data_IF_541312628268
#
_entry.id   IF_541312628268
#
_cell.length_a   1.000
_cell.length_b   1.000
_cell.length_c   1.000
_cell.angle_alpha   90.00
_cell.angle_beta   90.00
_cell.angle_gamma   90.00
#
_symmetry.space_group_name_H-M   'P 1'
#
loop_
_entity.id
_entity.type
_entity.pdbx_description
1 polymer ?
#
# COMPACT_ATOMS: atom_id res chain seq x y z
N UNK A 1 -3.66 -11.38 -13.42
CA UNK A 1 -1.90 -11.92 -13.04
C UNK A 1 -1.36 -11.52 -14.14
N UNK A 2 0.12 -11.38 -14.70
CA UNK A 2 0.88 -12.03 -15.94
C UNK A 2 0.40 -13.48 -16.30
N UNK A 3 0.97 -13.76 -17.12
CA UNK A 3 1.76 -15.27 -17.36
C UNK A 3 2.54 -15.81 -16.80
N UNK A 4 3.41 -14.82 -15.61
CA UNK A 4 4.38 -15.28 -14.96
C UNK A 4 4.22 -14.62 -13.70
N UNK A 5 2.47 -14.72 -13.21
CA UNK A 5 2.12 -14.75 -12.17
C UNK A 5 2.55 -12.89 -11.66
N UNK A 6 2.17 -12.33 -12.32
CA UNK A 6 2.69 -10.95 -11.83
C UNK A 6 1.69 -10.41 -11.28
N UNK A 7 1.83 -9.28 -10.55
CA UNK A 7 0.40 -8.51 -10.54
C UNK A 7 0.36 -7.24 -11.88
N UNK A 8 -1.06 -7.67 -12.13
CA UNK A 8 -1.43 -6.60 -13.55
C UNK A 8 -2.82 -5.87 -12.88
N UNK A 9 -3.33 -6.21 -12.22
CA UNK A 9 -4.16 -5.52 -11.60
C UNK A 9 -5.42 -5.66 -10.88
N UNK A 10 -5.79 -5.14 -9.90
CA UNK A 10 -6.90 -5.38 -8.70
C UNK A 10 -8.18 -6.00 -8.66
N UNK A 11 -8.72 -7.15 -8.15
CA UNK A 11 -9.61 -7.89 -8.50
C UNK A 11 -10.54 -7.34 -7.30
N UNK A 12 -11.58 -7.19 -7.21
CA UNK A 12 -13.09 -6.33 -6.45
C UNK A 12 -13.40 -7.92 -6.30
N UNK A 13 -13.50 -8.15 -4.89
CA UNK A 13 -14.01 -9.35 -4.24
C UNK A 13 -15.81 -8.82 -3.82
N UNK A 14 -16.22 -9.68 -3.24
CA UNK A 14 -17.24 -9.42 -2.87
C UNK A 14 -17.71 -8.46 -1.67
N UNK A 15 -18.90 -7.94 -2.10
CA UNK A 15 -19.03 -6.50 -1.23
C UNK A 15 -19.54 -6.93 0.24
N UNK A 16 -19.09 -6.91 1.62
CA UNK A 16 -19.69 -6.94 2.47
C UNK A 16 -20.61 -5.97 3.36
N UNK A 17 -21.46 -6.32 3.56
CA UNK A 17 -22.06 -4.88 4.23
C UNK A 17 -22.66 -5.30 6.01
N UNK A 18 -21.71 -4.43 6.66
CA UNK A 18 -22.33 -4.35 7.78
C UNK A 18 -22.87 -3.72 9.29
N UNK A 19 -23.78 -3.24 9.72
CA UNK A 19 -24.13 -1.82 10.26
C UNK A 19 -23.03 -1.91 11.61
N UNK A 20 -22.78 -1.14 12.59
CA UNK A 20 -22.11 -0.25 13.51
C UNK A 20 -20.55 -0.78 13.31
N UNK A 21 -20.55 -1.17 14.65
CA UNK A 21 -19.09 -1.08 14.79
C UNK A 21 -18.63 -2.81 14.56
N UNK A 22 -17.01 -3.02 14.50
CA UNK A 22 -16.79 -4.01 13.76
C UNK A 22 -15.42 -4.61 13.94
N UNK A 23 -14.79 -5.25 14.64
CA UNK A 23 -13.34 -5.72 14.55
C UNK A 23 -12.74 -6.62 13.77
N UNK A 24 -11.78 -6.01 13.36
CA UNK A 24 -11.20 -7.11 11.91
C UNK A 24 -9.93 -7.45 12.70
N UNK A 25 -9.92 -8.60 12.40
CA UNK A 25 -8.66 -9.88 12.96
C UNK A 25 -7.52 -9.10 12.12
N UNK A 26 -6.43 -8.57 13.05
CA UNK A 26 -5.40 -8.35 12.93
C UNK A 26 -4.38 -9.62 12.62
N UNK A 27 -4.36 -10.31 13.58
CA UNK A 27 -3.31 -11.27 14.30
C UNK A 27 -3.05 -12.59 13.15
N UNK A 28 -4.01 -12.86 12.39
CA UNK A 28 -3.82 -13.68 11.06
C UNK A 28 -4.39 -15.06 11.58
N UNK A 29 -4.74 -15.46 12.13
CA UNK A 29 -4.85 -16.76 12.96
C UNK A 29 -6.67 -16.88 13.61
N UNK A 30 -7.42 -15.95 13.18
CA UNK A 30 -8.57 -16.04 13.56
C UNK A 30 -9.62 -17.58 12.73
N UNK A 31 -10.27 -17.55 13.37
CA UNK A 31 -11.23 -18.90 12.71
C UNK A 31 -12.25 -18.22 11.37
N UNK A 32 -12.84 -17.06 12.15
CA UNK A 32 -13.81 -16.61 11.56
C UNK A 32 -13.70 -15.08 10.76
N UNK A 33 -12.14 -15.65 9.67
CA UNK A 33 -11.93 -14.37 8.82
C UNK A 33 -12.91 -13.68 8.25
N UNK A 34 -13.26 -12.44 7.98
CA UNK A 34 -11.74 -11.21 8.39
C UNK A 34 -12.04 -10.73 9.93
N UNK A 35 -13.19 -11.44 10.40
CA UNK A 35 -13.28 -10.50 11.88
C UNK A 35 -12.38 -11.08 12.67
N UNK A 36 -12.25 -10.82 14.07
CA UNK A 36 -11.99 -11.15 14.84
C UNK A 36 -12.54 -11.83 16.21
N UNK A 37 -12.20 -12.73 16.58
CA UNK A 37 -12.75 -14.20 17.37
C UNK A 37 -11.87 -14.22 18.09
N UNK A 38 -11.41 -13.26 18.98
CA UNK A 38 -10.50 -13.36 20.30
C UNK A 38 -9.44 -14.69 20.06
N UNK A 39 -9.12 -15.26 19.02
CA UNK A 39 -7.86 -16.01 19.13
C UNK A 39 -6.69 -15.44 19.35
N UNK A 40 -6.29 -13.61 19.10
CA UNK A 40 -5.30 -13.15 19.89
C UNK A 40 -5.12 -13.34 20.84
N UNK A 41 -5.77 -13.44 21.71
CA UNK A 41 -5.51 -13.41 23.09
C UNK A 41 -5.01 -14.53 23.67
N UNK A 42 -5.42 -15.85 23.51
CA UNK A 42 -5.26 -17.21 23.26
C UNK A 42 -3.60 -17.61 22.94
N UNK A 43 -3.17 -16.89 21.82
CA UNK A 43 -2.26 -17.04 21.21
C UNK A 43 -1.18 -16.23 21.37
N UNK A 44 -1.27 -15.33 22.42
CA UNK A 44 -0.35 -14.24 22.98
C UNK A 44 0.41 -13.47 22.19
N UNK A 45 -0.71 -12.97 21.19
CA UNK A 45 -0.07 -11.94 19.79
C UNK A 45 0.14 -10.57 20.36
N UNK A 46 1.64 -10.35 20.09
CA UNK A 46 2.25 -9.43 19.95
C UNK A 46 1.42 -8.33 19.42
N UNK A 47 0.86 -7.41 19.45
CA UNK A 47 -0.06 -6.24 18.81
C UNK A 47 0.77 -5.05 19.13
N UNK A 48 2.32 -4.82 19.31
CA UNK A 48 2.54 -3.31 19.52
C UNK A 48 2.88 -2.85 18.29
N UNK A 49 2.15 -1.45 17.89
CA UNK A 49 2.49 -0.50 16.30
C UNK A 49 3.52 -0.13 16.67
N UNK A 50 4.40 -0.93 15.15
CA UNK A 50 6.00 -0.01 15.09
C UNK A 50 6.06 0.49 14.27
N UNK A 51 5.16 0.98 13.25
CA UNK A 51 5.38 1.61 12.10
C UNK A 51 5.50 3.20 12.66
N UNK A 52 6.63 3.91 11.62
CA UNK A 52 6.87 5.09 11.72
C UNK A 52 5.40 6.24 11.44
N UNK A 53 5.46 6.90 12.04
CA UNK A 53 4.35 7.59 12.92
C UNK A 53 3.82 9.06 12.11
N UNK A 54 5.63 9.38 11.97
CA UNK A 54 6.02 11.01 11.10
C UNK A 54 5.06 11.43 9.95
N UNK A 55 5.00 12.44 9.50
CA UNK A 55 4.37 12.71 8.11
C UNK A 55 5.26 12.01 7.15
N UNK A 56 4.33 12.10 5.38
CA UNK A 56 5.39 10.72 4.54
C UNK A 56 6.34 12.06 4.30
N UNK A 57 6.16 13.47 4.13
CA UNK A 57 6.95 14.57 3.49
C UNK A 57 8.40 14.69 4.46
N UNK A 58 8.77 13.58 5.38
CA UNK A 58 9.46 13.75 6.60
C UNK A 58 10.65 12.36 5.60
N UNK A 59 10.13 11.54 4.99
CA UNK A 59 10.50 10.29 4.74
C UNK A 59 10.83 10.05 3.39
N UNK A 60 10.26 10.75 2.72
CA UNK A 60 10.13 10.61 1.11
C UNK A 60 11.23 10.76 0.25
N UNK A 61 11.74 10.35 -0.97
CA UNK A 61 12.74 10.74 -1.87
C UNK A 61 11.97 10.53 -3.04
N UNK A 62 12.62 11.18 -4.10
CA UNK A 62 12.16 11.78 -5.54
C UNK A 62 13.12 11.01 -6.12
N UNK A 63 13.17 9.98 -7.66
CA UNK A 63 13.91 10.46 -9.04
C UNK A 63 13.10 10.92 -10.11
N UNK A 64 14.09 11.43 -10.72
CA UNK A 64 13.51 12.50 -11.68
C UNK A 64 13.76 11.35 -12.91
N UNK A 65 12.62 11.54 -13.78
CA UNK A 65 12.61 11.49 -15.43
C UNK A 65 12.38 12.33 -16.32
N UNK A 66 12.30 12.68 -17.37
CA UNK A 66 12.40 13.08 -18.44
C UNK A 66 10.64 14.65 -18.32
N UNK A 67 9.53 13.67 -18.07
CA UNK A 67 8.19 13.79 -17.74
C UNK A 67 7.54 13.76 -16.57
N UNK A 68 8.19 13.34 -15.71
CA UNK A 68 7.52 12.83 -14.17
C UNK A 68 8.75 12.69 -13.50
N UNK A 69 8.29 13.27 -12.38
CA UNK A 69 9.38 13.13 -10.94
C UNK A 69 8.31 12.07 -9.97
N UNK A 70 9.04 10.91 -9.30
CA UNK A 70 8.77 9.54 -8.85
C UNK A 70 8.85 10.36 -7.65
N UNK A 71 8.02 10.23 -6.56
CA UNK A 71 8.04 10.33 -5.22
C UNK A 71 8.26 8.51 -4.63
N UNK A 72 9.23 8.29 -3.71
CA UNK A 72 8.98 7.38 -3.06
C UNK A 72 9.49 6.81 -1.67
N UNK A 73 8.42 6.49 -0.72
CA UNK A 73 8.58 6.34 0.76
C UNK A 73 8.61 4.91 1.08
N UNK A 74 9.81 3.77 0.89
CA UNK A 74 10.08 2.71 1.22
C UNK A 74 9.47 2.44 1.77
N UNK A 75 9.47 3.06 3.17
CA UNK A 75 9.03 3.11 4.55
C UNK A 75 7.90 2.10 4.81
N UNK A 76 7.08 2.53 3.97
CA UNK A 76 5.19 1.82 3.61
C UNK A 76 5.05 0.85 2.15
N UNK A 77 6.04 0.41 1.87
CA UNK A 77 6.41 -0.76 0.78
C UNK A 77 5.41 -1.99 1.60
N UNK A 78 4.51 -2.63 0.93
CA UNK A 78 3.60 -3.65 1.26
C UNK A 78 4.06 -4.98 0.32
N UNK A 79 5.22 -4.33 -0.75
CA UNK A 79 5.42 -5.33 -1.69
C UNK A 79 4.37 -6.53 -2.85
N UNK A 80 3.63 -5.22 -2.87
CA UNK A 80 2.53 -6.05 -3.64
C UNK A 80 3.16 -6.34 -5.63
N UNK A 81 4.44 -5.61 -5.90
CA UNK A 81 4.74 -6.01 -7.14
C UNK A 81 4.49 -5.52 -8.09
N UNK A 82 3.65 -4.68 -7.69
CA UNK A 82 2.35 -3.58 -9.11
C UNK A 82 3.90 -2.80 -9.67
N UNK A 83 5.04 -2.12 -9.21
CA UNK A 83 5.93 -2.08 -10.03
C UNK A 83 7.13 -2.27 -10.62
N UNK A 84 7.17 -3.27 -11.10
CA UNK A 84 7.97 -4.26 -11.25
C UNK A 84 7.14 -5.40 -12.41
N UNK A 85 8.27 -5.91 -13.25
CA UNK A 85 8.22 -7.42 -13.52
C UNK A 85 9.37 -8.04 -13.82
N UNK A 86 9.47 -9.01 -13.96
CA UNK A 86 10.90 -9.96 -14.18
C UNK A 86 11.10 -9.44 -15.60
N UNK A 87 10.77 -8.43 -16.42
CA UNK A 87 11.65 -7.65 -17.36
C UNK A 87 11.67 -6.15 -17.04
N UNK A 88 11.19 -5.41 -16.48
CA UNK A 88 11.41 -4.04 -16.40
C UNK A 88 10.39 -3.53 -14.84
N UNK A 89 10.98 -2.33 -14.92
CA UNK A 89 10.26 -1.90 -13.91
C UNK A 89 10.76 -0.31 -13.68
N UNK A 90 9.67 0.59 -12.65
CA UNK A 90 9.35 2.04 -12.92
C UNK A 90 11.04 2.79 -12.44
N UNK A 91 11.19 2.22 -12.16
CA UNK A 91 13.46 3.02 -12.12
C UNK A 91 14.25 2.75 -13.42
N UNK A 92 13.85 1.49 -14.18
CA UNK A 92 14.10 1.13 -15.13
C UNK A 92 13.83 1.81 -16.70
N UNK A 93 12.03 2.45 -15.99
CA UNK A 93 11.21 2.86 -17.12
C UNK A 93 11.31 4.96 -17.47
N UNK A 94 11.99 4.99 -15.85
CA UNK A 94 11.50 6.46 -15.68
C UNK A 94 12.40 7.25 -17.12
N UNK A 95 13.39 7.13 -17.42
CA UNK A 95 14.42 7.93 -18.14
C UNK A 95 14.02 7.91 -19.82
N UNK A 96 12.88 7.01 -20.10
CA UNK A 96 12.43 6.95 -21.30
C UNK A 96 10.65 8.14 -20.90
N UNK A 97 10.43 8.48 -20.23
CA UNK A 97 8.99 9.04 -19.65
C UNK A 97 8.57 10.21 -20.55
N UNK A 98 9.65 10.37 -21.11
CA UNK A 98 9.43 11.33 -22.63
C UNK A 98 8.36 10.79 -23.32
N UNK A 99 8.56 9.11 -23.26
CA UNK A 99 7.42 8.27 -24.55
C UNK A 99 5.95 8.66 -23.84
N UNK A 100 5.18 8.48 -24.40
CA UNK A 100 3.72 8.87 -23.83
C UNK A 100 3.36 7.46 -23.58
N UNK A 101 3.91 6.30 -24.06
CA UNK A 101 3.39 4.80 -23.52
C UNK A 101 3.99 4.15 -22.59
N UNK A 102 5.44 4.95 -22.06
CA UNK A 102 6.28 4.72 -21.33
C UNK A 102 5.53 5.67 -20.20
N UNK A 103 5.48 6.35 -20.29
CA UNK A 103 4.91 7.37 -19.13
C UNK A 103 3.38 6.88 -18.28
N UNK A 104 2.52 6.25 -19.67
CA UNK A 104 1.47 6.26 -19.03
C UNK A 104 1.51 4.71 -18.27
N UNK A 105 2.25 3.60 -18.48
CA UNK A 105 2.73 2.23 -17.85
C UNK A 105 2.97 2.97 -16.76
N UNK A 106 3.83 3.47 -16.39
CA UNK A 106 4.35 4.13 -15.33
C UNK A 106 3.38 5.07 -14.31
N UNK A 107 2.47 5.08 -14.70
CA UNK A 107 1.45 6.03 -14.38
C UNK A 107 0.36 5.15 -13.53
N UNK A 108 0.11 3.88 -14.26
CA UNK A 108 -0.81 3.53 -14.07
C UNK A 108 0.08 1.94 -13.10
N UNK A 109 1.27 1.43 -13.10
CA UNK A 109 1.91 0.90 -12.03
C UNK A 109 2.08 1.66 -11.28
N UNK A 110 2.27 2.48 -10.98
CA UNK A 110 1.99 3.38 -9.84
C UNK A 110 0.69 3.73 -8.83
N UNK A 111 -0.05 4.20 -9.63
CA UNK A 111 -1.54 3.71 -9.48
C UNK A 111 -2.63 2.59 -8.83
N UNK A 112 -1.82 1.64 -9.55
CA UNK A 112 -1.95 -0.08 -8.93
C UNK A 112 -1.40 0.04 -7.39
N UNK A 113 -0.50 0.52 -7.28
CA UNK A 113 0.18 0.71 -5.82
C UNK A 113 -0.63 0.48 -4.59
N UNK A 114 -1.06 -0.58 -3.69
CA UNK A 114 -2.15 -0.13 -2.84
C UNK A 114 -1.77 0.65 -1.33
N UNK A 115 -0.06 0.60 -1.02
CA UNK A 115 0.25 1.20 -0.18
C UNK A 115 0.15 2.56 -0.11
N UNK A 116 0.40 2.84 -1.64
CA UNK A 116 1.37 4.58 -1.66
C UNK A 116 1.97 5.04 -1.34
N UNK A 117 3.09 3.65 -1.32
CA UNK A 117 4.53 4.22 -1.37
C UNK A 117 4.71 5.30 -2.63
N UNK A 118 4.35 5.36 -3.71
CA UNK A 118 4.97 6.01 -4.81
C UNK A 118 3.62 6.71 -5.55
N UNK A 119 4.07 7.70 -5.63
CA UNK A 119 3.28 9.27 -6.06
C UNK A 119 4.17 9.82 -6.94
N UNK A 120 4.13 10.60 -7.98
CA UNK A 120 4.20 11.54 -9.11
C UNK A 120 3.91 13.28 -9.30
N UNK A 121 4.54 13.39 -9.95
CA UNK A 121 4.60 15.14 -10.79
C UNK A 121 4.64 15.00 -12.00
N UNK A 122 3.99 15.28 -12.83
CA UNK A 122 3.99 15.39 -14.15
C UNK A 122 4.26 16.78 -14.81
N UNK A 123 4.39 17.63 -14.00
CA UNK A 123 4.74 19.52 -13.96
C UNK A 123 6.33 20.03 -12.85
N UNK A 124 6.93 20.35 -13.54
CA UNK A 124 8.09 20.97 -12.61
C UNK A 124 7.71 22.01 -11.69
N UNK A 125 7.96 21.39 -10.23
CA UNK A 125 6.66 22.25 -9.35
C UNK A 125 5.92 22.00 -8.85
N UNK A 126 4.85 21.26 -9.61
CA UNK A 126 3.62 20.74 -9.82
C UNK A 126 3.63 20.00 -8.05
N UNK A 127 2.10 19.75 -8.22
CA UNK A 127 1.58 18.97 -7.18
C UNK A 127 1.80 17.39 -7.12
N UNK A 128 1.87 16.64 -5.85
CA UNK A 128 1.69 15.39 -6.05
C UNK A 128 0.55 14.81 -7.13
N UNK A 129 0.27 13.89 -7.52
CA UNK A 129 -0.78 13.01 -7.97
C UNK A 129 -0.82 11.82 -7.40
N UNK A 130 -2.23 11.36 -6.32
CA UNK A 130 -2.10 10.27 -6.34
C UNK A 130 -3.44 9.68 -7.00
N UNK A 131 -3.81 8.84 -7.66
CA UNK A 131 -4.70 8.21 -7.80
C UNK A 131 -6.16 8.32 -7.22
N UNK A 132 -7.66 8.89 -7.08
CA UNK A 132 -8.66 9.29 -6.72
C UNK A 132 -9.13 7.80 -6.08
N UNK A 133 -9.29 7.20 -4.88
CA UNK A 133 -9.88 6.25 -4.05
C UNK A 133 -11.46 6.53 -3.68
N UNK A 134 -12.25 5.55 -3.75
CA UNK A 134 -13.27 5.84 -2.76
C UNK A 134 -13.04 5.61 -1.50
N UNK A 135 -13.82 5.43 -0.08
CA UNK A 135 -13.77 5.86 1.18
C UNK A 135 -14.61 3.85 1.14
N UNK A 136 -13.74 3.22 1.45
CA UNK A 136 -13.26 2.13 1.44
C UNK A 136 -12.32 1.23 2.45
N UNK A 137 -13.04 0.11 3.34
CA UNK A 137 -12.00 -0.87 3.73
C UNK A 137 -12.07 -2.63 3.23
N UNK A 138 -10.75 -2.72 2.57
CA UNK A 138 -10.36 -3.78 1.94
C UNK A 138 -9.90 -4.62 2.68
N UNK A 139 -10.11 -6.74 2.65
CA UNK A 139 -9.76 -7.33 2.92
C UNK A 139 -8.65 -8.23 2.32
N UNK A 140 -7.49 -7.76 1.72
CA UNK A 140 -6.88 -8.60 1.20
C UNK A 140 -6.24 -9.74 1.64
N UNK A 141 -6.62 -10.90 1.10
CA UNK A 141 -6.63 -12.36 1.72
C UNK A 141 -5.18 -13.06 2.57
N UNK A 142 -4.61 -13.12 3.66
CA UNK A 142 -3.57 -13.26 4.21
C UNK A 142 -2.69 -11.82 4.14
N UNK A 143 -3.35 -11.45 3.64
CA UNK A 143 -2.40 -9.59 3.68
C UNK A 143 -3.04 -8.63 4.19
N UNK A 144 -2.19 -7.39 4.17
CA UNK A 144 -2.64 -6.62 5.09
C UNK A 144 -4.80 -5.85 5.55
N UNK A 145 -4.93 -5.38 6.01
CA UNK A 145 -6.37 -4.65 6.01
C UNK A 145 -5.57 -3.27 5.19
N UNK A 146 -6.60 -2.84 3.63
CA UNK A 146 -6.10 -1.88 3.02
C UNK A 146 -7.57 -0.82 3.13
N UNK A 147 -7.17 0.24 3.49
CA UNK A 147 -8.22 1.76 3.97
C UNK A 147 -7.89 2.55 2.55
N UNK A 148 -9.01 2.95 2.01
CA UNK A 148 -8.78 3.47 1.27
C UNK A 148 -9.55 5.04 1.30
N UNK A 149 -9.51 6.52 0.48
CA UNK A 149 -10.42 7.37 0.57
C UNK A 149 -10.29 8.52 1.30
N UNK A 150 -8.93 8.18 2.06
CA UNK A 150 -8.78 9.49 3.40
C UNK A 150 -9.59 8.51 4.58
N UNK A 151 -9.62 7.61 4.51
CA UNK A 151 -10.59 7.22 5.93
C UNK A 151 -9.77 7.83 7.31
N UNK A 152 -9.40 8.40 8.11
CA UNK A 152 -8.76 8.46 9.32
C UNK A 152 -8.93 7.03 10.19
N UNK A 153 -7.30 7.20 11.00
CA UNK A 153 -7.03 5.96 11.33
C UNK A 153 -6.27 6.15 12.92
N UNK A 154 -7.16 5.87 14.17
CA UNK A 154 -6.49 6.31 15.11
C UNK A 154 -6.21 4.70 15.42
N UNK A 155 -4.70 5.08 16.44
CA UNK A 155 -3.60 4.01 16.79
C UNK A 155 -4.53 3.57 18.16
N UNK A 156 -3.74 2.74 18.48
CA UNK A 156 -4.27 1.78 19.97
C UNK A 156 -3.92 2.64 21.35
N UNK A 157 -2.88 3.67 20.95
CA UNK A 157 -2.47 4.82 21.81
C UNK A 157 -3.36 5.66 21.81
N UNK A 158 -4.82 6.07 21.11
CA UNK A 158 -5.57 7.30 20.91
C UNK A 158 -4.69 8.42 20.07
N UNK A 159 -3.26 8.38 19.44
CA UNK A 159 -2.88 9.24 18.35
C UNK A 159 -3.38 8.89 17.18
N UNK A 160 -3.47 9.89 16.04
CA UNK A 160 -3.50 9.73 14.83
C UNK A 160 -2.64 9.27 13.96
N UNK A 161 -3.14 8.43 12.79
CA UNK A 161 -2.11 8.26 12.08
C UNK A 161 -2.46 9.60 10.75
N UNK A 162 -1.76 9.75 10.28
CA UNK A 162 -1.39 10.75 9.10
C UNK A 162 -2.62 9.96 8.00
N UNK A 163 -3.82 10.50 7.64
CA UNK A 163 -4.98 10.92 7.04
C UNK A 163 -4.20 10.55 5.74
N UNK A 164 -4.40 9.56 4.65
CA UNK A 164 -3.64 9.77 2.95
C UNK A 164 -5.00 8.57 2.46
N UNK A 165 -5.05 8.96 1.22
CA UNK A 165 -5.26 8.74 0.25
C UNK A 165 -5.33 7.00 0.04
N UNK A 166 -4.77 6.19 0.50
CA UNK A 166 -4.44 4.88 0.87
C UNK A 166 -3.70 4.40 2.06
N UNK A 167 -3.83 3.59 2.97
CA UNK A 167 -2.98 3.26 4.16
C UNK A 167 -3.39 1.63 4.28
N UNK A 168 -2.01 1.01 4.63
CA UNK A 168 -2.44 -0.25 5.13
C UNK A 168 -1.85 -0.39 6.23
N UNK A 169 -2.91 -1.35 6.93
CA UNK A 169 -2.78 -1.86 8.57
C UNK A 169 -2.46 -3.76 8.35
N UNK A 170 -0.63 -4.24 8.94
CA UNK A 170 -0.24 -4.91 8.16
C UNK A 170 -1.14 -6.10 9.69
N UNK A 171 -1.53 -7.19 9.22
CA UNK A 171 -1.46 -8.59 10.04
C UNK A 171 -0.83 -8.41 10.96
N UNK A 172 0.31 -9.52 10.73
CA UNK A 172 1.10 -10.00 11.47
C UNK A 172 2.30 -9.09 11.18
N UNK A 173 3.31 -8.46 12.32
CA UNK A 173 4.65 -7.89 12.25
C UNK A 173 5.53 -9.39 11.98
N UNK A 174 5.79 -8.77 10.24
CA UNK A 174 7.38 -9.84 10.24
C UNK A 174 8.00 -8.89 10.67
N UNK A 175 8.82 -9.32 11.31
CA UNK A 175 10.52 -9.25 11.20
C UNK A 175 10.46 -9.71 9.90
N UNK A 176 10.12 -9.70 8.75
CA UNK A 176 10.84 -9.42 7.65
C UNK A 176 12.27 -8.71 7.61
N UNK A 177 12.89 -9.67 8.11
CA UNK A 177 13.98 -9.61 7.75
C UNK A 177 14.35 -9.85 5.88
N UNK A 178 14.36 -8.60 5.59
CA UNK A 178 15.01 -8.44 4.04
C UNK A 178 15.74 -9.28 3.63
N UNK A 179 15.40 -10.58 3.48
CA UNK A 179 15.75 -11.38 2.80
C UNK A 179 16.13 -11.06 1.04
N UNK A 180 17.08 -10.50 1.20
CA UNK A 180 18.24 -10.01 0.13
C UNK A 180 18.41 -11.50 -0.04
N UNK A 181 17.78 -12.23 -1.07
CA UNK A 181 18.29 -13.09 -2.01
C UNK A 181 19.04 -12.59 -3.02
N UNK A 182 20.56 -12.64 -2.61
CA UNK A 182 21.79 -12.00 -3.49
C UNK A 182 21.62 -12.55 -5.14
#
# INVERSE_FOLDING_TARGET
>A
MSEFSEPLSWIRGEALRFGGNYALCRCGKCNKKPFCDDTHEEIGFEGTEAADTGPISDRWTTFDGPKIVIQDDHSICMHSGFCGTRITNISKMQANSDKSEVLAEITAMIDRCPSGILAYILEPGGEIIERDRPKEVAIIPDNPIWITGGIPVERSDGHPLETRNRVYLWRVIKNAAVRRYL
#
